data_IF_774471402107
#
_entry.id   IF_774471402107
#
_cell.length_a   1.000
_cell.length_b   1.000
_cell.length_c   1.000
_cell.angle_alpha   90.00
_cell.angle_beta   90.00
_cell.angle_gamma   90.00
#
_symmetry.space_group_name_H-M   'P 1'
#
loop_
_entity.id
_entity.type
_entity.pdbx_description
1 polymer ?
#
# COMPACT_ATOMS: atom_id res chain seq x y z
N UNK A 1 21.28 10.65 10.94
CA UNK A 1 21.44 10.15 12.22
C UNK A 1 19.63 9.71 12.40
N UNK A 2 19.97 8.17 12.48
CA UNK A 2 19.20 7.36 12.76
C UNK A 2 19.07 6.96 14.43
N UNK A 3 18.28 7.65 15.28
CA UNK A 3 18.44 7.11 16.55
C UNK A 3 17.86 5.80 16.58
N UNK A 4 18.54 4.63 16.55
CA UNK A 4 17.99 3.12 17.37
C UNK A 4 17.58 4.00 18.83
N UNK A 5 16.81 4.05 19.03
CA UNK A 5 16.00 4.45 20.07
C UNK A 5 16.35 3.19 20.80
N UNK A 6 17.17 3.26 22.32
CA UNK A 6 16.80 1.90 23.11
C UNK A 6 15.52 2.35 23.44
N UNK A 7 14.95 1.00 23.55
CA UNK A 7 13.23 0.65 23.87
C UNK A 7 13.74 0.00 25.18
N UNK A 8 12.37 0.92 26.15
CA UNK A 8 12.87 0.94 27.20
C UNK A 8 12.26 -0.27 27.71
N UNK A 9 12.32 -1.71 28.86
CA UNK A 9 12.47 -2.30 28.66
C UNK A 9 10.58 -2.67 29.30
N UNK A 10 9.94 -1.72 29.85
CA UNK A 10 8.55 -1.58 30.22
C UNK A 10 7.86 -1.55 28.84
N UNK A 11 8.14 -1.39 27.62
CA UNK A 11 7.83 -1.22 26.45
C UNK A 11 6.99 -2.37 25.59
N UNK A 12 5.96 -2.54 25.68
CA UNK A 12 5.17 -3.97 24.91
C UNK A 12 5.31 -4.11 23.32
N UNK A 13 5.97 -5.04 22.81
CA UNK A 13 5.80 -5.42 21.47
C UNK A 13 4.24 -5.68 21.05
N UNK A 14 3.95 -5.35 20.10
CA UNK A 14 2.29 -5.93 19.76
C UNK A 14 1.67 -5.84 19.02
N UNK A 15 2.92 -5.54 17.52
CA UNK A 15 2.47 -5.40 16.23
C UNK A 15 3.67 -5.11 15.29
N UNK A 16 4.27 -5.52 14.28
CA UNK A 16 5.33 -5.07 13.61
C UNK A 16 4.32 -4.83 11.65
N UNK A 17 5.43 -4.08 11.38
CA UNK A 17 4.76 -3.94 9.81
C UNK A 17 6.61 -3.02 9.23
N UNK A 18 6.13 -3.08 7.58
CA UNK A 18 7.66 -3.32 7.01
C UNK A 18 7.47 -2.19 6.80
N UNK A 19 9.25 -1.23 6.46
CA UNK A 19 9.32 0.44 6.89
C UNK A 19 10.84 0.29 5.59
N UNK A 20 11.10 1.03 5.44
CA UNK A 20 12.46 1.20 3.98
C UNK A 20 13.44 1.44 5.59
N UNK A 21 14.59 1.05 5.08
CA UNK A 21 15.87 1.42 5.62
C UNK A 21 16.11 2.06 5.59
N UNK A 22 16.83 2.95 7.08
CA UNK A 22 17.08 4.53 6.79
C UNK A 22 18.62 4.35 6.68
N UNK A 23 19.82 2.85 6.53
CA UNK A 23 21.07 3.14 6.45
C UNK A 23 21.44 2.68 5.07
N UNK A 24 20.87 2.24 3.99
CA UNK A 24 20.91 1.71 3.01
C UNK A 24 19.17 2.13 2.04
N UNK A 25 19.95 2.64 0.81
CA UNK A 25 18.57 2.30 -0.43
C UNK A 25 17.79 0.98 -0.93
N UNK A 26 16.74 0.99 -1.03
CA UNK A 26 16.54 -0.57 -1.50
C UNK A 26 16.33 -1.34 -0.36
N UNK A 27 16.82 -1.60 0.72
CA UNK A 27 17.01 -2.81 2.15
C UNK A 27 15.82 -2.32 2.85
N UNK A 28 14.71 -3.56 3.21
CA UNK A 28 13.57 -2.97 4.21
C UNK A 28 14.36 -3.60 5.20
N UNK A 29 13.61 -2.87 6.35
CA UNK A 29 13.63 -3.25 7.68
C UNK A 29 12.10 -3.34 8.60
N UNK A 30 12.03 -4.12 9.78
CA UNK A 30 10.95 -3.98 10.27
C UNK A 30 10.63 -3.11 11.42
N UNK A 31 9.74 -2.33 11.51
CA UNK A 31 9.18 -1.42 12.76
C UNK A 31 8.18 -2.05 13.30
N UNK A 32 8.57 -1.78 14.90
CA UNK A 32 7.54 -2.74 16.17
C UNK A 32 6.48 -1.56 16.56
N UNK A 33 4.88 -1.82 16.34
CA UNK A 33 4.25 -0.69 17.25
C UNK A 33 4.38 -1.76 18.60
N UNK A 34 4.67 -0.18 19.25
CA UNK A 34 5.08 -0.66 20.87
C UNK A 34 4.30 0.34 21.89
N UNK A 35 3.21 -0.43 23.16
CA UNK A 35 2.51 0.33 23.94
C UNK A 35 4.17 1.02 24.67
N UNK A 36 3.44 2.13 25.03
CA UNK A 36 4.25 2.58 26.11
C UNK A 36 3.86 2.89 27.18
N UNK A 37 4.45 2.93 28.59
CA UNK A 37 3.76 3.72 30.02
C UNK A 37 3.02 4.51 29.97
N UNK A 38 2.15 5.21 29.19
CA UNK A 38 1.76 5.97 28.90
C UNK A 38 0.16 5.06 28.09
N UNK A 39 0.22 4.44 27.62
CA UNK A 39 -0.76 3.57 27.18
C UNK A 39 -1.14 3.78 25.85
N UNK A 40 0.01 4.64 24.84
CA UNK A 40 0.00 4.82 23.61
C UNK A 40 1.14 3.80 22.80
N UNK A 41 0.29 4.12 21.64
CA UNK A 41 1.10 2.99 20.57
C UNK A 41 1.61 3.73 20.06
N UNK A 42 3.23 3.42 19.96
CA UNK A 42 4.21 4.15 19.02
C UNK A 42 5.24 3.31 18.21
N UNK A 43 6.00 3.38 16.74
CA UNK A 43 6.33 2.65 16.19
C UNK A 43 7.89 3.18 16.28
N UNK A 44 8.85 2.29 16.39
CA UNK A 44 10.30 2.13 16.56
C UNK A 44 10.50 1.19 15.70
N UNK A 45 12.07 1.50 15.27
CA UNK A 45 13.06 -0.24 15.26
C UNK A 45 12.90 -1.14 15.59
N UNK A 46 12.27 -2.11 15.24
CA UNK A 46 12.30 -3.60 16.09
C UNK A 46 13.67 -4.15 15.60
N UNK A 47 14.02 -5.05 16.83
CA UNK A 47 15.61 -5.29 16.88
C UNK A 47 15.25 -6.74 17.34
N UNK A 48 15.77 -7.56 16.39
CA UNK A 48 15.80 -8.94 16.97
C UNK A 48 17.01 -9.59 17.27
N UNK A 49 17.38 -9.96 18.50
CA UNK A 49 18.64 -10.09 18.91
C UNK A 49 19.72 -8.94 18.83
N UNK A 50 19.26 -7.45 19.40
CA UNK A 50 19.71 -6.70 19.60
C UNK A 50 20.20 -6.39 18.11
N UNK A 51 19.92 -6.70 17.10
CA UNK A 51 20.32 -6.45 15.55
C UNK A 51 18.83 -6.10 14.82
N UNK A 52 19.29 -4.59 14.01
CA UNK A 52 18.23 -4.34 12.76
C UNK A 52 18.15 -5.72 11.75
N UNK A 53 17.11 -6.42 11.62
CA UNK A 53 16.76 -7.16 10.34
C UNK A 53 16.77 -6.11 9.09
N UNK A 54 17.67 -6.75 8.03
CA UNK A 54 17.66 -6.39 6.90
C UNK A 54 16.98 -7.21 5.67
N UNK A 55 16.07 -6.70 5.11
CA UNK A 55 15.95 -8.00 3.76
C UNK A 55 15.63 -7.18 2.56
N UNK A 56 16.37 -7.91 1.36
CA UNK A 56 16.77 -7.36 -0.08
C UNK A 56 15.32 -7.68 -0.80
N UNK A 57 14.16 -8.04 -0.24
CA UNK A 57 12.46 -8.11 -0.59
C UNK A 57 12.00 -7.56 0.01
N UNK A 58 10.97 -6.95 -0.46
CA UNK A 58 9.88 -6.89 0.37
C UNK A 58 8.89 -7.89 0.64
N UNK A 59 8.84 -8.70 -0.16
CA UNK A 59 8.31 -10.12 0.29
C UNK A 59 8.39 -10.58 1.60
N UNK A 60 9.60 -11.15 1.40
CA UNK A 60 10.50 -11.72 2.64
C UNK A 60 10.39 -10.71 3.55
N UNK A 61 10.06 -9.55 3.74
CA UNK A 61 9.78 -8.67 4.90
C UNK A 61 8.89 -9.22 5.13
N UNK A 62 7.56 -8.85 4.63
CA UNK A 62 6.36 -9.04 4.88
C UNK A 62 5.99 -10.02 5.61
N UNK A 63 6.16 -11.51 4.43
CA UNK A 63 6.39 -13.00 5.13
C UNK A 63 7.06 -12.94 6.60
N UNK A 64 7.79 -12.00 6.83
CA UNK A 64 8.51 -11.83 8.36
C UNK A 64 7.34 -11.41 9.28
N UNK A 65 7.13 -9.93 8.70
CA UNK A 65 5.80 -9.58 9.91
C UNK A 65 4.45 -10.38 10.31
N UNK A 66 4.61 -11.04 8.93
CA UNK A 66 3.68 -11.79 9.20
C UNK A 66 3.32 -12.59 9.85
N UNK A 67 4.38 -13.74 10.03
CA UNK A 67 5.09 -14.69 11.26
C UNK A 67 4.37 -14.59 12.71
N UNK A 68 5.89 -13.01 12.65
CA UNK A 68 6.36 -11.83 13.84
C UNK A 68 4.46 -11.71 14.68
N UNK A 69 3.57 -10.90 13.84
CA UNK A 69 2.29 -10.79 14.18
C UNK A 69 1.62 -11.66 14.74
N UNK A 70 1.00 -13.03 14.34
CA UNK A 70 0.89 -14.30 15.08
C UNK A 70 1.30 -14.14 16.02
N UNK A 71 2.37 -14.34 16.49
CA UNK A 71 3.11 -14.54 17.43
C UNK A 71 2.77 -13.47 18.98
N UNK A 72 2.73 -12.27 18.34
CA UNK A 72 2.53 -11.14 18.88
C UNK A 72 0.77 -11.03 19.62
N UNK A 73 0.24 -11.17 18.85
CA UNK A 73 -1.32 -12.00 19.92
C UNK A 73 -1.49 -12.11 20.93
N UNK A 74 -0.22 -13.21 21.77
CA UNK A 74 0.18 -14.25 22.59
C UNK A 74 0.32 -12.72 23.68
N UNK A 75 1.14 -11.50 23.48
CA UNK A 75 1.64 -10.36 23.80
C UNK A 75 0.62 -9.87 24.18
N UNK A 76 -0.70 -9.41 23.38
CA UNK A 76 -1.75 -8.51 24.00
C UNK A 76 -2.69 -9.51 24.78
N UNK A 77 -2.70 -11.01 24.69
CA UNK A 77 -3.88 -11.65 25.44
C UNK A 77 -3.20 -11.76 27.04
N UNK A 78 -1.63 -11.82 27.07
CA UNK A 78 -0.83 -11.41 28.42
C UNK A 78 -1.00 -10.44 29.09
N UNK A 79 -1.35 -9.06 28.94
CA UNK A 79 -1.59 -7.84 29.24
C UNK A 79 -3.11 -7.99 30.09
N UNK A 80 -2.79 -7.31 31.56
CA UNK A 80 -3.29 -7.36 32.31
C UNK A 80 -5.01 -5.79 32.30
N UNK A 81 -5.27 -6.44 30.97
CA UNK A 81 -6.66 -5.24 30.81
C UNK A 81 -7.90 -6.09 30.26
N UNK A 82 -9.07 -5.84 30.44
CA UNK A 82 -10.53 -6.22 30.53
C UNK A 82 -10.76 -6.70 29.03
N UNK A 83 -11.71 -7.26 29.23
CA UNK A 83 -12.32 -7.92 27.59
C UNK A 83 -12.36 -7.30 26.51
N UNK A 84 -12.89 -5.88 26.56
CA UNK A 84 -13.48 -5.31 25.82
C UNK A 84 -12.38 -3.94 25.59
N UNK A 85 -11.29 -3.71 26.25
CA UNK A 85 -10.11 -2.96 26.52
C UNK A 85 -9.04 -4.19 25.21
N UNK A 86 -9.47 -5.15 25.70
CA UNK A 86 -8.22 -6.29 24.78
C UNK A 86 -8.67 -6.09 23.06
N UNK A 87 -10.20 -5.99 23.44
CA UNK A 87 -10.46 -6.27 21.87
C UNK A 87 -10.30 -4.67 21.01
N UNK A 88 -10.67 -3.82 21.68
CA UNK A 88 -10.20 -2.34 21.01
C UNK A 88 -8.68 -2.22 20.85
N UNK A 89 -7.84 -2.91 21.73
CA UNK A 89 -6.32 -2.83 21.24
C UNK A 89 -6.20 -3.31 20.21
N UNK A 90 -6.46 -4.65 19.86
CA UNK A 90 -6.58 -5.30 18.77
C UNK A 90 -6.94 -5.04 17.62
N UNK A 91 -8.23 -4.33 17.57
CA UNK A 91 -8.60 -3.38 16.66
C UNK A 91 -7.64 -2.06 15.97
N UNK A 92 -7.06 -1.43 17.48
CA UNK A 92 -5.82 -0.42 17.19
C UNK A 92 -4.81 -1.24 16.46
N UNK A 93 -4.46 -1.99 16.67
CA UNK A 93 -2.95 -2.73 16.25
C UNK A 93 -3.45 -2.97 15.08
N UNK A 94 -3.99 -4.10 14.62
CA UNK A 94 -4.22 -4.51 13.48
C UNK A 94 -5.13 -3.26 12.64
N UNK A 95 -5.72 -2.11 12.28
CA UNK A 95 -5.67 -1.21 11.38
C UNK A 95 -4.45 -0.35 11.52
N UNK A 96 -3.17 -0.13 12.50
CA UNK A 96 -2.19 0.38 12.47
C UNK A 96 -1.39 -0.28 11.43
N UNK A 97 -0.93 -1.54 11.89
CA UNK A 97 -0.35 -2.76 11.08
C UNK A 97 -0.68 -2.89 9.19
N UNK A 98 -1.84 -3.17 9.30
CA UNK A 98 -2.43 -2.97 8.20
C UNK A 98 -2.02 -1.62 7.19
N UNK A 99 -2.52 -0.28 7.94
CA UNK A 99 -2.63 0.43 7.07
C UNK A 99 -1.12 1.03 6.65
N UNK A 100 0.13 1.26 7.68
CA UNK A 100 1.74 1.11 7.24
C UNK A 100 2.19 -0.28 6.27
N UNK A 101 1.34 -1.56 6.35
CA UNK A 101 2.08 -2.54 5.32
C UNK A 101 1.45 -1.70 4.11
N UNK A 102 -0.15 -1.87 4.03
CA UNK A 102 -0.44 -0.92 2.55
C UNK A 102 0.09 0.08 2.30
N UNK A 103 0.38 0.67 2.77
CA UNK A 103 0.98 2.16 2.34
C UNK A 103 2.59 1.96 1.68
N UNK A 104 3.48 0.87 2.35
CA UNK A 104 4.80 0.43 1.71
C UNK A 104 4.58 -0.59 0.42
N UNK A 105 3.42 -1.55 0.30
CA UNK A 105 3.52 -2.31 -0.50
C UNK A 105 2.66 -1.26 -1.75
N UNK A 106 1.82 -0.03 -1.36
CA UNK A 106 1.60 0.43 -2.86
C UNK A 106 2.56 1.04 -3.39
N UNK A 107 3.40 1.82 -2.43
CA UNK A 107 4.73 2.81 -3.01
C UNK A 107 5.32 1.96 -3.54
N UNK A 108 5.64 0.43 -3.70
CA UNK A 108 6.40 -0.57 -3.88
C UNK A 108 5.89 -0.99 -5.26
N UNK A 109 4.40 -0.94 -5.30
CA UNK A 109 3.68 -1.18 -6.44
C UNK A 109 3.72 -0.20 -8.02
N UNK A 110 3.61 1.28 -7.20
CA UNK A 110 4.06 2.47 -7.68
C UNK A 110 5.27 2.44 -8.26
N UNK A 111 6.36 2.34 -7.31
CA UNK A 111 7.70 2.36 -8.13
C UNK A 111 7.90 1.37 -9.32
N UNK A 112 7.38 -0.23 -8.86
CA UNK A 112 7.58 -0.86 -10.15
C UNK A 112 7.00 -0.49 -11.19
N UNK A 113 5.87 0.24 -11.61
CA UNK A 113 5.19 0.58 -12.84
C UNK A 113 6.28 1.53 -13.20
N UNK A 114 6.70 2.51 -12.79
CA UNK A 114 7.54 3.62 -12.71
C UNK A 114 8.69 3.06 -13.38
N UNK A 115 9.61 1.82 -13.07
CA UNK A 115 10.78 1.57 -13.65
C UNK A 115 9.93 0.75 -15.01
N UNK A 116 9.06 0.34 -15.40
CA UNK A 116 8.53 -0.65 -16.09
C UNK A 116 8.31 0.42 -17.33
N UNK A 117 7.80 1.44 -16.94
CA UNK A 117 7.49 2.89 -18.43
C UNK A 117 8.78 3.30 -18.69
N UNK A 118 9.86 3.06 -18.07
CA UNK A 118 10.97 3.50 -18.39
C UNK A 118 12.56 2.63 -18.39
N UNK A 119 11.57 1.17 -19.34
CA UNK A 119 12.70 0.19 -19.87
C UNK A 119 13.35 0.10 -20.55
N UNK A 120 12.67 1.16 -21.66
CA UNK A 120 13.46 1.43 -22.61
C UNK A 120 14.37 2.90 -22.92
N UNK A 121 14.18 3.38 -21.18
CA UNK A 121 15.33 4.38 -21.30
C UNK A 121 16.75 4.09 -21.09
N UNK A 122 17.57 4.70 -22.22
CA UNK A 122 18.74 4.37 -21.81
C UNK A 122 19.90 5.13 -21.04
N UNK A 123 20.41 4.47 -19.92
CA UNK A 123 20.65 5.06 -18.70
C UNK A 123 22.05 5.99 -19.71
N UNK A 124 22.76 6.88 -18.19
CA UNK A 124 23.72 7.90 -18.74
C UNK A 124 24.86 6.92 -18.54
N UNK A 125 25.86 7.09 -19.73
CA UNK A 125 27.36 6.45 -19.30
C UNK A 125 27.70 6.79 -18.05
N UNK A 126 28.63 6.02 -17.68
CA UNK A 126 29.37 5.94 -16.27
C UNK A 126 30.27 6.92 -16.55
N UNK A 127 31.06 7.47 -17.53
CA UNK A 127 31.84 8.75 -17.85
C UNK A 127 31.56 9.93 -18.11
N UNK A 128 30.20 9.77 -18.50
CA UNK A 128 29.26 11.25 -18.87
C UNK A 128 28.83 11.64 -17.54
N UNK A 129 28.75 11.03 -16.48
CA UNK A 129 28.91 11.10 -15.23
C UNK A 129 29.19 12.22 -14.60
N UNK A 130 29.14 13.63 -14.18
CA UNK A 130 29.60 14.67 -14.02
C UNK A 130 29.40 14.88 -12.37
N UNK A 131 30.81 14.14 -11.10
CA UNK A 131 29.89 14.57 -9.75
C UNK A 131 31.42 15.19 -9.29
N UNK A 132 31.05 16.02 -7.76
CA UNK A 132 32.66 16.27 -7.17
C UNK A 132 32.78 15.57 -6.34
N UNK A 133 31.92 14.37 -5.70
CA UNK A 133 32.17 13.18 -4.58
C UNK A 133 32.48 11.99 -5.46
N UNK A 134 33.46 11.70 -5.91
CA UNK A 134 34.01 10.32 -6.91
C UNK A 134 33.61 9.24 -6.24
N UNK A 135 33.37 8.98 -4.57
CA UNK A 135 33.05 7.72 -4.30
C UNK A 135 31.46 7.74 -4.65
N UNK A 136 30.43 8.62 -4.91
CA UNK A 136 29.37 8.59 -4.98
C UNK A 136 29.03 8.09 -6.55
N UNK A 137 30.04 8.39 -7.58
CA UNK A 137 29.66 8.31 -8.73
C UNK A 137 28.78 6.86 -9.41
N UNK A 138 30.16 5.42 -8.67
CA UNK A 138 29.24 4.36 -9.00
C UNK A 138 28.41 3.61 -8.13
N UNK A 139 27.47 4.35 -7.04
CA UNK A 139 26.60 4.03 -6.24
C UNK A 139 25.68 4.76 -7.40
N UNK A 140 25.61 6.02 -7.58
CA UNK A 140 24.48 6.97 -8.52
C UNK A 140 24.32 6.34 -10.27
N UNK A 141 25.42 5.65 -10.43
CA UNK A 141 25.51 5.27 -11.73
C UNK A 141 24.76 4.05 -11.60
N UNK A 142 24.72 2.64 -10.85
CA UNK A 142 24.03 1.57 -10.31
C UNK A 142 22.67 1.52 -10.61
N UNK A 143 22.15 2.92 -9.38
CA UNK A 143 20.87 3.37 -9.37
C UNK A 143 20.29 3.90 -10.63
N UNK A 144 21.09 4.90 -11.46
CA UNK A 144 20.97 5.19 -12.73
C UNK A 144 20.16 4.04 -13.64
N UNK A 145 21.07 2.83 -13.45
CA UNK A 145 20.84 2.00 -14.07
C UNK A 145 19.32 1.51 -13.95
N UNK A 146 18.96 1.45 -12.89
CA UNK A 146 17.24 1.23 -12.46
C UNK A 146 16.15 1.96 -12.77
N UNK A 147 16.57 3.32 -12.85
CA UNK A 147 15.69 4.82 -12.38
C UNK A 147 16.36 5.85 -13.25
N UNK A 148 16.29 5.59 -14.91
CA UNK A 148 17.09 6.90 -15.60
C UNK A 148 16.43 7.72 -15.39
N UNK A 149 15.34 8.16 -14.93
CA UNK A 149 14.61 9.10 -14.94
C UNK A 149 14.37 10.10 -13.65
N UNK A 150 15.37 9.17 -12.85
CA UNK A 150 15.34 10.30 -11.16
C UNK A 150 16.13 11.32 -11.45
N UNK A 151 16.24 12.49 -10.32
CA UNK A 151 16.91 13.90 -10.42
C UNK A 151 17.43 13.91 -9.04
N UNK A 152 16.78 13.11 -8.06
CA UNK A 152 17.28 12.95 -7.04
C UNK A 152 17.99 11.74 -6.54
N UNK A 153 19.04 11.67 -5.64
CA UNK A 153 20.02 10.39 -5.07
C UNK A 153 20.00 10.42 -3.98
N UNK A 154 20.07 9.93 -2.87
CA UNK A 154 20.32 9.63 -1.38
C UNK A 154 21.26 8.16 -1.32
N UNK A 155 22.26 8.81 -1.14
CA UNK A 155 23.25 8.09 -0.31
C UNK A 155 23.59 7.66 1.18
N UNK A 156 22.99 7.33 2.24
CA UNK A 156 22.62 6.92 3.46
C UNK A 156 24.19 6.94 4.00
N UNK A 157 25.39 5.89 3.24
CA UNK A 157 26.55 5.00 3.60
C UNK A 157 27.19 6.58 4.12
N UNK A 158 26.94 7.20 3.24
CA UNK A 158 27.99 8.58 2.77
C UNK A 158 26.70 10.27 3.80
N UNK A 159 25.82 9.87 4.04
CA UNK A 159 25.30 11.17 4.46
C UNK A 159 24.79 12.12 3.94
N UNK A 160 24.79 11.53 2.58
CA UNK A 160 24.89 12.56 1.43
C UNK A 160 23.29 12.18 0.66
N UNK A 161 22.69 13.28 -0.20
CA UNK A 161 21.87 13.55 -1.10
C UNK A 161 22.25 14.17 -2.15
N UNK A 162 22.42 13.91 -3.17
CA UNK A 162 22.96 14.99 -4.90
C UNK A 162 21.20 15.10 -5.68
N UNK A 163 21.67 16.56 -5.75
CA UNK A 163 20.49 16.89 -7.12
C UNK A 163 21.01 16.73 -8.74
N UNK A 164 20.29 16.71 -9.20
CA UNK A 164 20.71 16.40 -10.89
C UNK A 164 20.61 18.30 -11.03
N UNK A 165 21.32 18.64 -11.95
CA UNK A 165 21.24 19.61 -12.93
C UNK A 165 20.23 19.90 -13.64
N UNK A 166 19.26 20.97 -13.86
CA UNK A 166 18.13 20.89 -14.33
C UNK A 166 18.48 21.24 -16.25
N UNK A 167 19.75 22.13 -16.21
CA UNK A 167 20.05 22.18 -17.20
C UNK A 167 21.37 21.32 -17.72
N UNK A 168 21.81 20.85 -17.28
CA UNK A 168 22.54 19.74 -17.48
C UNK A 168 22.36 18.14 -16.73
N UNK A 169 21.82 17.21 -17.38
CA UNK A 169 21.33 16.16 -16.82
C UNK A 169 22.38 15.56 -16.32
N UNK A 170 23.75 15.36 -16.70
CA UNK A 170 25.24 15.03 -16.46
C UNK A 170 25.29 15.32 -15.59
N UNK A 171 25.35 16.42 -15.32
CA UNK A 171 25.66 17.42 -13.65
C UNK A 171 25.20 17.03 -12.33
N UNK A 172 25.91 15.97 -11.47
CA UNK A 172 25.19 15.97 -10.00
C UNK A 172 25.50 16.56 -9.44
N UNK A 173 26.54 17.55 -9.27
CA UNK A 173 27.55 18.29 -8.27
C UNK A 173 26.80 19.02 -7.04
N UNK A 174 25.37 19.63 -7.68
CA UNK A 174 24.56 19.54 -5.80
C UNK A 174 24.62 18.91 -5.01
N UNK A 175 25.03 19.13 -3.94
CA UNK A 175 24.99 18.13 -2.66
C UNK A 175 24.27 18.61 -1.48
N UNK A 176 23.74 17.84 -0.95
CA UNK A 176 23.26 18.15 0.98
C UNK A 176 23.26 17.28 1.77
N UNK A 177 23.75 17.65 3.19
CA UNK A 177 23.05 16.52 4.16
C UNK A 177 21.96 15.59 4.14
N UNK A 178 22.09 14.68 3.96
CA UNK A 178 20.78 13.50 4.07
C UNK A 178 20.20 14.06 5.61
N UNK A 179 18.52 13.74 5.63
CA UNK A 179 18.21 13.93 6.82
C UNK A 179 17.17 12.89 6.48
N UNK A 180 16.10 12.62 7.52
CA UNK A 180 15.29 11.88 7.06
C UNK A 180 13.56 11.91 6.17
N UNK A 181 13.51 13.40 6.12
CA UNK A 181 12.93 14.37 5.16
C UNK A 181 13.18 14.21 3.77
N UNK A 182 14.70 14.05 3.88
CA UNK A 182 15.42 14.13 2.37
C UNK A 182 15.76 12.66 1.74
N UNK A 183 15.55 11.66 2.68
CA UNK A 183 15.66 10.38 2.40
C UNK A 183 14.14 10.12 1.73
N UNK A 184 13.16 10.43 2.53
CA UNK A 184 11.77 10.47 2.02
C UNK A 184 11.51 11.28 0.90
N UNK A 185 12.29 12.11 0.27
CA UNK A 185 12.32 12.81 -0.81
C UNK A 185 12.76 12.04 -2.20
N UNK A 186 13.86 11.32 -2.04
CA UNK A 186 14.60 10.22 -2.85
C UNK A 186 13.58 9.10 -2.77
N UNK A 187 12.81 8.41 -1.78
CA UNK A 187 11.74 7.42 -2.35
C UNK A 187 10.94 8.04 -3.02
N UNK A 188 10.31 9.22 -2.90
CA UNK A 188 9.29 9.87 -3.59
C UNK A 188 9.74 10.16 -4.88
N UNK A 189 11.17 11.06 -5.22
CA UNK A 189 11.36 10.80 -6.80
C UNK A 189 11.52 9.50 -7.37
N UNK A 190 11.99 8.41 -7.28
CA UNK A 190 11.87 7.14 -7.80
C UNK A 190 10.58 7.09 -8.27
N UNK A 191 9.74 7.42 -7.89
CA UNK A 191 8.40 6.74 -7.50
C UNK A 191 7.40 8.24 -8.76
N UNK A 192 7.36 9.10 -8.51
CA UNK A 192 6.57 10.44 -8.97
C UNK A 192 7.75 10.93 -10.48
N UNK A 193 8.48 11.08 -10.50
CA UNK A 193 9.66 11.16 -11.59
C UNK A 193 9.31 10.37 -12.61
N UNK A 194 9.14 8.90 -12.01
CA UNK A 194 8.85 8.32 -13.28
C UNK A 194 7.72 8.14 -14.13
N UNK A 195 6.46 8.75 -13.30
CA UNK A 195 5.40 9.37 -13.69
C UNK A 195 4.96 11.03 -14.33
N UNK A 196 6.40 11.41 -14.64
CA UNK A 196 6.60 12.82 -14.61
C UNK A 196 5.98 13.76 -14.24
N UNK A 197 6.05 13.65 -12.45
CA UNK A 197 5.07 14.43 -11.70
C UNK A 197 6.46 14.96 -10.57
N UNK A 198 6.13 16.19 -10.02
CA UNK A 198 7.22 16.37 -9.14
C UNK A 198 7.06 15.84 -7.62
N UNK A 199 8.42 15.38 -7.11
CA UNK A 199 8.92 14.67 -5.92
C UNK A 199 8.42 15.53 -4.57
N UNK A 200 8.53 17.18 -4.68
CA UNK A 200 8.12 18.31 -4.22
C UNK A 200 6.99 18.34 -3.45
N UNK A 201 6.04 18.05 -3.90
CA UNK A 201 3.97 18.07 -3.97
C UNK A 201 3.76 17.13 -2.86
N UNK A 202 3.07 17.92 -2.87
CA UNK A 202 2.05 17.02 -1.54
C UNK A 202 1.84 15.52 -2.00
N UNK A 203 2.64 14.78 -1.35
CA UNK A 203 2.35 13.08 -1.77
C UNK A 203 1.42 12.35 -1.26
N UNK A 204 0.52 13.03 -0.73
CA UNK A 204 -1.23 12.19 -0.68
C UNK A 204 -1.81 12.87 -2.16
N UNK A 205 -1.44 13.94 -2.60
CA UNK A 205 -2.13 14.43 -4.08
C UNK A 205 -1.48 13.54 -5.38
N UNK A 206 0.19 13.40 -5.17
CA UNK A 206 0.93 13.06 -6.30
C UNK A 206 0.36 11.94 -6.14
N UNK A 207 0.29 11.08 -5.01
CA UNK A 207 -0.38 8.97 -5.37
C UNK A 207 -1.82 8.93 -5.63
N UNK A 208 -2.63 9.92 -5.39
CA UNK A 208 -3.91 10.06 -5.70
C UNK A 208 -3.84 10.06 -7.35
N UNK A 209 -3.06 11.48 -7.84
CA UNK A 209 -2.70 11.15 -8.90
C UNK A 209 -2.15 10.30 -10.07
N UNK A 210 -1.33 9.34 -9.34
CA UNK A 210 -0.92 8.25 -9.63
C UNK A 210 -1.70 7.08 -9.68
N UNK A 211 -2.35 6.91 -8.75
CA UNK A 211 -3.55 6.03 -9.05
C UNK A 211 -4.70 6.54 -9.55
N UNK A 212 -5.06 7.26 -10.04
CA UNK A 212 -5.79 8.24 -11.31
C UNK A 212 -4.81 7.65 -12.76
N UNK A 213 -3.89 7.85 -12.44
CA UNK A 213 -3.41 7.25 -13.92
C UNK A 213 -3.21 5.62 -13.98
N UNK A 214 -3.40 5.14 -12.75
CA UNK A 214 -3.24 3.46 -13.22
C UNK A 214 -4.59 2.99 -13.12
N UNK A 215 -5.61 3.54 -12.29
CA UNK A 215 -6.80 3.05 -12.04
C UNK A 215 -7.22 2.79 -13.59
N UNK A 216 -7.18 1.00 -14.04
CA UNK A 216 -7.86 1.12 -15.09
C UNK A 216 -9.71 1.41 -15.13
N UNK A 217 -9.69 1.12 -16.57
CA UNK A 217 -11.12 1.89 -16.70
C UNK A 217 -12.13 0.61 -16.49
N UNK A 218 -12.93 0.04 -15.37
CA UNK A 218 -13.36 -1.08 -14.77
C UNK A 218 -13.43 -2.07 -15.29
N UNK A 219 -13.73 -1.84 -16.89
CA UNK A 219 -14.56 -2.71 -17.82
C UNK A 219 -13.27 -3.42 -18.65
N UNK A 220 -12.38 -2.73 -18.30
CA UNK A 220 -10.51 -3.38 -18.93
C UNK A 220 -10.22 -4.34 -18.08
N UNK A 221 -10.53 -4.78 -16.73
CA UNK A 221 -10.28 -4.99 -15.69
C UNK A 221 -10.85 -6.82 -16.26
N UNK A 222 -11.86 -6.83 -16.64
CA UNK A 222 -12.23 -8.37 -17.11
C UNK A 222 -11.87 -8.94 -18.24
N UNK A 223 -11.01 -7.96 -19.53
CA UNK A 223 -10.23 -8.55 -20.36
C UNK A 223 -9.19 -9.21 -19.50
N UNK A 224 -8.66 -8.72 -19.22
CA UNK A 224 -6.84 -9.08 -18.07
C UNK A 224 -7.14 -10.81 -18.01
N UNK A 225 -6.27 -11.82 -18.48
CA UNK A 225 -6.04 -12.98 -18.30
C UNK A 225 -6.47 -13.90 -16.88
N UNK A 226 -5.59 -12.84 -16.16
CA UNK A 226 -5.68 -13.16 -14.86
C UNK A 226 -6.48 -12.94 -14.04
N UNK A 227 -7.31 -11.99 -14.38
CA UNK A 227 -8.34 -11.71 -13.96
C UNK A 227 -9.90 -12.47 -14.31
N UNK A 228 -9.44 -12.97 -15.62
CA UNK A 228 -10.58 -13.85 -16.14
C UNK A 228 -10.64 -15.11 -15.20
N UNK A 229 -9.34 -15.72 -15.17
CA UNK A 229 -9.35 -16.92 -14.52
C UNK A 229 -9.31 -16.86 -12.79
N UNK A 230 -8.89 -15.83 -11.93
CA UNK A 230 -9.27 -15.73 -10.71
C UNK A 230 -11.28 -15.80 -10.56
N UNK A 231 -11.69 -15.13 -11.58
CA UNK A 231 -13.28 -14.80 -11.74
C UNK A 231 -13.54 -16.14 -11.99
N UNK A 232 -13.08 -17.20 -13.44
CA UNK A 232 -13.73 -18.45 -13.22
C UNK A 232 -13.84 -19.45 -12.14
N UNK A 233 -12.53 -19.20 -11.15
CA UNK A 233 -12.53 -19.96 -10.52
C UNK A 233 -13.22 -19.46 -9.16
N UNK A 234 -13.50 -18.56 -8.89
CA UNK A 234 -13.95 -17.76 -7.84
C UNK A 234 -15.92 -18.33 -8.01
N UNK A 235 -16.00 -18.20 -9.30
CA UNK A 235 -17.53 -18.89 -10.10
C UNK A 235 -17.67 -20.31 -9.38
N UNK A 236 -16.61 -21.15 -9.84
CA UNK A 236 -16.70 -22.45 -9.72
C UNK A 236 -16.60 -23.09 -8.05
N UNK A 237 -16.17 -22.13 -7.58
CA UNK A 237 -15.99 -21.80 -5.52
C UNK A 237 -17.74 -21.71 -5.28
N UNK A 238 -18.71 -21.09 -6.29
CA UNK A 238 -19.82 -20.43 -5.77
C UNK A 238 -19.98 -19.01 -5.10
N UNK A 239 -18.50 -18.17 -5.78
CA UNK A 239 -18.35 -16.98 -5.23
C UNK A 239 -18.69 -15.97 -6.28
N UNK A 240 -19.90 -15.01 -6.09
CA UNK A 240 -20.22 -14.30 -7.12
C UNK A 240 -20.17 -13.09 -6.73
N UNK A 241 -19.13 -12.72 -5.47
CA UNK A 241 -18.67 -11.55 -5.59
C UNK A 241 -17.67 -11.06 -4.80
N UNK A 242 -16.37 -10.80 -5.81
CA UNK A 242 -15.06 -10.38 -4.90
C UNK A 242 -14.71 -9.05 -4.85
N UNK A 243 -14.56 -8.79 -3.46
CA UNK A 243 -13.83 -7.31 -3.21
C UNK A 243 -11.90 -7.51 -3.57
N UNK A 244 -11.98 -6.39 -3.92
CA UNK A 244 -10.05 -6.41 -4.21
C UNK A 244 -9.73 -5.24 -4.31
N UNK A 245 -9.24 -4.29 -3.51
CA UNK A 245 -8.76 -3.02 -3.04
C UNK A 245 -10.39 -1.94 -3.30
N UNK A 246 -10.22 -1.51 -3.86
CA UNK A 246 -11.42 -0.62 -4.19
C UNK A 246 -12.73 -0.91 -5.39
N UNK A 247 -12.23 -2.08 -5.99
CA UNK A 247 -12.94 -3.16 -6.58
C UNK A 247 -13.47 -3.92 -5.96
N UNK A 248 -15.34 -4.42 -6.77
CA UNK A 248 -15.91 -5.25 -6.46
C UNK A 248 -16.32 -5.79 -7.64
N UNK A 249 -15.96 -6.97 -8.13
CA UNK A 249 -16.38 -8.22 -9.07
C UNK A 249 -17.69 -8.30 -8.83
N UNK A 250 -18.74 -8.42 -9.87
CA UNK A 250 -20.10 -8.82 -9.22
C UNK A 250 -20.66 -9.53 -9.87
N UNK A 251 -20.69 -10.95 -9.81
CA UNK A 251 -21.48 -11.72 -10.90
C UNK A 251 -23.48 -11.49 -11.15
N UNK A 252 -23.09 -10.61 -12.38
CA UNK A 252 -24.58 -10.92 -12.50
C UNK A 252 -25.70 -11.87 -13.11
N UNK A 253 -26.16 -12.91 -12.13
CA UNK A 253 -26.93 -13.72 -12.66
C UNK A 253 -27.89 -13.72 -14.06
N UNK A 254 -28.99 -12.42 -13.46
CA UNK A 254 -29.93 -12.25 -14.98
C UNK A 254 -28.81 -12.62 -16.30
N UNK A 255 -27.80 -11.90 -16.66
CA UNK A 255 -26.85 -11.43 -17.49
C UNK A 255 -25.88 -12.46 -17.77
N UNK A 256 -25.59 -13.56 -16.76
CA UNK A 256 -24.89 -14.35 -16.79
C UNK A 256 -23.19 -13.58 -16.73
N UNK A 257 -23.24 -12.79 -16.47
CA UNK A 257 -21.86 -12.17 -16.78
C UNK A 257 -21.02 -11.07 -15.26
N UNK A 258 -19.48 -11.15 -15.26
CA UNK A 258 -18.86 -10.33 -13.97
C UNK A 258 -18.96 -8.48 -14.84
N UNK A 259 -19.56 -8.48 -13.87
CA UNK A 259 -19.55 -6.58 -13.89
C UNK A 259 -18.44 -5.72 -12.65
N UNK A 260 -17.76 -4.89 -13.21
CA UNK A 260 -17.04 -4.38 -12.05
C UNK A 260 -17.83 -2.86 -11.31
N UNK A 261 -17.95 -3.19 -9.88
CA UNK A 261 -18.12 -2.05 -9.16
C UNK A 261 -17.19 -1.11 -7.97
N UNK A 262 -17.56 -0.04 -7.97
CA UNK A 262 -16.67 0.51 -6.86
C UNK A 262 -16.38 0.54 -5.29
N UNK A 263 -15.88 0.44 -4.68
CA UNK A 263 -16.54 0.84 -3.01
C UNK A 263 -16.46 2.13 -3.00
N UNK A 264 -17.20 2.41 -1.71
CA UNK A 264 -17.53 4.02 -1.49
C UNK A 264 -16.16 4.84 -0.68
N UNK A 265 -15.56 3.81 -0.27
CA UNK A 265 -14.20 4.04 0.21
C UNK A 265 -13.27 4.64 -0.93
N UNK A 266 -13.25 4.41 -2.13
CA UNK A 266 -12.46 5.16 -3.62
C UNK A 266 -12.94 7.02 -3.11
N UNK A 267 -14.09 7.07 -3.01
CA UNK A 267 -14.61 8.75 -2.71
C UNK A 267 -14.67 9.35 -1.66
N UNK A 268 -14.54 8.53 -0.65
CA UNK A 268 -14.56 9.43 0.92
C UNK A 268 -13.39 9.15 1.72
N UNK A 269 -13.14 10.89 1.59
CA UNK A 269 -12.16 10.27 2.89
C UNK A 269 -12.42 10.99 4.21
N UNK A 270 -13.52 10.98 4.52
CA UNK A 270 -13.90 11.01 5.89
C UNK A 270 -14.85 9.66 6.41
N UNK A 271 -14.01 8.49 7.00
CA UNK A 271 -14.49 7.66 7.86
C UNK A 271 -13.77 7.73 9.08
N UNK A 272 -14.39 7.48 10.34
CA UNK A 272 -14.02 6.82 11.46
C UNK A 272 -15.23 5.25 12.11
N UNK A 273 -14.90 4.79 10.61
CA UNK A 273 -15.59 3.51 10.58
C UNK A 273 -14.73 2.51 10.16
N UNK A 274 -15.37 0.94 11.18
CA UNK A 274 -14.43 0.19 11.02
C UNK A 274 -15.10 -0.68 9.93
N UNK A 275 -14.87 -1.74 8.59
CA UNK A 275 -14.96 -2.25 7.99
C UNK A 275 -15.17 -3.86 8.70
N UNK A 276 -16.26 -4.11 8.67
CA UNK A 276 -16.63 -5.56 8.92
C UNK A 276 -16.52 -6.57 8.07
N UNK A 277 -15.95 -7.37 8.04
CA UNK A 277 -15.48 -8.31 6.80
C UNK A 277 -16.64 -9.65 6.92
N UNK A 278 -17.42 -9.50 7.85
CA UNK A 278 -18.70 -10.82 7.84
C UNK A 278 -19.65 -10.19 7.53
N UNK A 279 -20.44 -10.58 6.70
CA UNK A 279 -21.90 -10.43 6.36
C UNK A 279 -22.50 -10.25 4.77
N UNK A 280 -23.61 -9.56 4.74
CA UNK A 280 -23.95 -10.02 3.03
C UNK A 280 -24.27 -8.36 2.17
N UNK A 281 -24.36 -8.50 1.34
CA UNK A 281 -24.64 -7.47 0.41
C UNK A 281 -26.16 -7.57 0.18
N UNK A 282 -27.05 -6.61 0.51
CA UNK A 282 -28.60 -6.67 0.02
C UNK A 282 -28.36 -5.74 -1.12
N UNK A 283 -27.94 -6.03 -2.30
CA UNK A 283 -28.35 -5.11 -3.64
C UNK A 283 -30.10 -4.67 -3.82
N UNK A 284 -31.02 -3.79 -3.91
CA UNK A 284 -32.24 -3.68 -3.92
C UNK A 284 -32.66 -2.74 -5.43
N UNK A 285 -31.08 -2.47 -6.08
CA UNK A 285 -31.04 -1.45 -6.92
C UNK A 285 -29.73 -2.00 -7.87
N UNK A 286 -29.24 -1.40 -8.88
CA UNK A 286 -28.72 -1.83 -9.95
C UNK A 286 -27.40 -0.50 -9.98
N UNK A 287 -27.13 -0.44 -8.57
CA UNK A 287 -26.00 0.95 -8.02
C UNK A 287 -24.55 0.54 -8.36
N UNK A 288 -23.82 1.61 -9.27
CA UNK A 288 -22.72 1.10 -9.35
C UNK A 288 -21.00 0.79 -8.46
N UNK A 289 -21.90 1.68 -7.13
CA UNK A 289 -20.76 1.52 -5.97
C UNK A 289 -21.87 0.46 -5.19
N UNK A 290 -20.63 0.24 -4.79
CA UNK A 290 -21.02 -1.05 -3.06
C UNK A 290 -20.56 -0.28 -1.94
N UNK A 291 -21.25 -0.69 -0.65
CA UNK A 291 -21.04 0.19 0.93
C UNK A 291 -21.11 -1.59 1.66
N UNK A 292 -20.22 -1.51 2.07
CA UNK A 292 -19.34 -2.96 2.08
C UNK A 292 -19.86 -3.20 3.73
N UNK A 293 -20.57 -3.83 4.43
CA UNK A 293 -21.07 -4.04 5.86
C UNK A 293 -19.44 -3.67 6.51
N UNK A 294 -20.22 -2.71 7.70
CA UNK A 294 -19.50 -2.36 8.43
C UNK A 294 -19.94 -1.71 10.16
N UNK A 295 -19.14 -1.69 11.15
CA UNK A 295 -19.40 -1.45 12.22
C UNK A 295 -19.10 -0.35 12.77
N UNK A 296 -20.45 0.47 12.92
CA UNK A 296 -20.06 1.92 14.32
C UNK A 296 -20.01 1.80 15.11
N UNK A 297 -19.18 3.07 15.48
CA UNK A 297 -18.28 3.34 16.75
C UNK A 297 -18.92 3.04 18.11
N UNK A 298 -20.73 3.56 17.90
CA UNK A 298 -21.35 2.82 18.98
C UNK A 298 -21.74 1.45 18.88
N UNK A 299 -21.01 -0.01 17.87
CA UNK A 299 -21.17 -0.88 18.09
C UNK A 299 -22.35 -1.29 17.38
N UNK A 300 -23.16 -0.76 16.54
CA UNK A 300 -23.94 -0.87 15.49
C UNK A 300 -23.37 -1.72 14.18
N UNK A 301 -23.83 -2.63 13.74
CA UNK A 301 -23.61 -3.21 12.44
C UNK A 301 -24.46 -2.55 11.32
N UNK A 302 -24.03 -2.52 10.06
CA UNK A 302 -24.70 -1.71 9.00
C UNK A 302 -24.05 -3.02 8.26
N UNK A 303 -25.41 -3.54 7.45
CA UNK A 303 -25.31 -4.19 6.37
C UNK A 303 -25.08 -3.93 5.16
N UNK A 304 -24.27 -4.56 4.37
CA UNK A 304 -23.70 -3.79 2.83
C UNK A 304 -24.71 -3.78 2.08
N UNK A 305 -24.92 -2.79 0.69
CA UNK A 305 -25.68 -2.06 0.19
C UNK A 305 -25.55 -1.59 -1.56
N UNK A 306 -26.37 -1.66 -2.01
CA UNK A 306 -25.60 -0.87 -3.74
C UNK A 306 -26.51 0.63 -3.87
N UNK A 307 -25.61 1.27 -4.36
CA UNK A 307 -25.85 3.09 -4.52
C UNK A 307 -25.36 3.49 -6.19
N UNK A 308 -25.69 4.99 -5.97
CA UNK A 308 -24.95 5.50 -7.37
C UNK A 308 -24.12 6.71 -6.71
N UNK A 309 -22.72 7.00 -7.22
CA UNK A 309 -22.26 7.86 -6.86
C UNK A 309 -22.72 9.15 -6.32
N UNK A 310 -22.23 10.45 -5.48
CA UNK A 310 -22.62 11.60 -5.18
C UNK A 310 -22.82 12.43 -6.27
N UNK A 311 -23.91 12.87 -6.35
CA UNK A 311 -24.47 14.04 -7.79
C UNK A 311 -24.77 13.07 -9.48
N UNK A 312 -24.63 11.97 -8.91
CA UNK A 312 -25.62 11.13 -9.61
C UNK A 312 -27.44 10.94 -9.53
N UNK A 313 -27.76 10.42 -10.73
CA UNK A 313 -29.19 10.29 -10.43
C UNK A 313 -29.53 8.60 -9.79
N UNK A 314 -30.52 8.93 -8.45
CA UNK A 314 -30.47 7.48 -7.77
C UNK A 314 -30.30 6.10 -8.59
N UNK A 315 -30.18 4.85 -8.36
CA UNK A 315 -29.89 4.03 -8.63
C UNK A 315 -30.80 2.79 -9.27
N UNK A 316 -31.01 2.91 -10.25
CA UNK A 316 -32.35 1.86 -10.73
C UNK A 316 -32.72 0.90 -9.71
N UNK A 317 -33.81 0.92 -9.33
CA UNK A 317 -34.10 -0.17 -8.62
C UNK A 317 -34.48 -1.21 -9.33
N UNK A 318 -34.31 -2.61 -8.66
CA UNK A 318 -34.30 -4.07 -8.57
C UNK A 318 -35.56 -4.55 -8.89
N UNK A 319 -36.06 -5.60 -9.54
CA UNK A 319 -37.65 -5.78 -9.03
C UNK A 319 -37.79 -6.77 -7.83
N UNK A 320 -38.54 -6.73 -7.07
CA UNK A 320 -38.88 -7.44 -5.60
C UNK A 320 -38.34 -8.74 -5.56
N UNK A 321 -38.40 -9.19 -6.23
CA UNK A 321 -38.45 -10.88 -6.85
C UNK A 321 -36.90 -10.83 -6.94
N UNK A 322 -35.94 -9.66 -7.56
CA UNK A 322 -34.87 -9.92 -8.28
C UNK A 322 -33.82 -9.27 -6.76
N UNK A 323 -34.34 -9.12 -5.63
CA UNK A 323 -33.08 -8.68 -4.49
C UNK A 323 -32.61 -9.67 -4.71
N UNK A 324 -31.06 -9.24 -4.65
CA UNK A 324 -29.88 -10.46 -4.19
C UNK A 324 -29.38 -10.45 -2.80
N UNK A 325 -29.41 -11.11 -2.21
CA UNK A 325 -28.27 -10.97 -0.70
C UNK A 325 -26.92 -12.04 -0.96
N UNK A 326 -26.11 -11.10 -1.39
CA UNK A 326 -24.47 -11.77 -1.71
C UNK A 326 -23.41 -11.91 -0.68
N UNK A 327 -22.93 -13.27 0.04
CA UNK A 327 -21.50 -13.20 0.58
C UNK A 327 -20.85 -12.22 -0.24
N UNK A 328 -19.72 -12.06 0.47
CA UNK A 328 -18.75 -11.69 -0.51
C UNK A 328 -16.92 -11.95 -0.13
N UNK A 329 -16.08 -12.51 -0.30
CA UNK A 329 -15.06 -12.80 -0.65
C UNK A 329 -14.10 -11.29 -0.85
N UNK A 330 -13.27 -10.98 0.24
CA UNK A 330 -12.46 -9.90 0.39
C UNK A 330 -10.54 -10.66 0.03
N UNK A 331 -10.41 -10.20 -0.80
CA UNK A 331 -8.59 -10.66 -1.39
C UNK A 331 -7.73 -9.54 -0.84
N UNK A 332 -6.53 -9.84 -0.52
CA UNK A 332 -5.32 -9.01 0.45
C UNK A 332 -4.96 -8.27 -0.85
N UNK A 333 -4.77 -7.10 -0.74
CA UNK A 333 -4.33 -6.12 -1.64
C UNK A 333 -4.81 -4.54 -2.65
N UNK A 334 -4.03 -4.54 -3.32
CA UNK A 334 -4.77 -2.98 -4.62
C UNK A 334 -4.49 -3.17 -6.19
N UNK A 335 -5.57 -3.08 -6.20
CA UNK A 335 -5.75 -3.46 -7.84
C UNK A 335 -5.21 -2.21 -8.67
N UNK A 336 -4.22 -1.86 -9.36
CA UNK A 336 -3.41 -1.36 -10.23
C UNK A 336 -2.94 -1.85 -11.42
N UNK A 337 -3.24 -1.16 -12.65
CA UNK A 337 -2.78 -1.92 -13.75
C UNK A 337 -1.16 -1.56 -14.03
N UNK A 338 -0.82 -2.56 -15.34
CA UNK A 338 0.42 -2.85 -15.03
C UNK A 338 0.99 -3.34 -14.04
N UNK A 339 0.86 -3.60 -12.83
CA UNK A 339 1.13 -4.64 -11.77
C UNK A 339 0.67 -6.05 -11.99
N UNK A 340 -0.14 -6.42 -12.46
CA UNK A 340 -0.87 -7.83 -12.54
C UNK A 340 0.10 -8.27 -14.09
N UNK A 341 1.32 -8.04 -14.43
CA UNK A 341 1.52 -8.15 -15.77
C UNK A 341 2.00 -10.01 -15.81
N UNK A 342 1.92 -10.70 -14.29
CA UNK A 342 2.05 -12.02 -14.03
C UNK A 342 1.58 -11.84 -12.82
N UNK A 343 0.42 -12.55 -12.26
CA UNK A 343 0.12 -13.14 -10.67
C UNK A 343 0.72 -14.30 -10.96
N UNK A 344 1.91 -14.12 -10.31
CA UNK A 344 2.65 -15.27 -9.97
C UNK A 344 2.04 -15.92 -8.79
N UNK A 345 1.76 -16.83 -9.03
CA UNK A 345 0.55 -17.73 -8.11
C UNK A 345 1.40 -19.12 -8.36
N UNK A 346 2.23 -19.18 -7.36
CA UNK A 346 2.75 -20.28 -6.37
C UNK A 346 1.66 -20.96 -5.53
#
# INVERSE_FOLDING_TARGET
MYKTYKINSSYVLLGSAVAYSPLRTGIFIIEGLYLNKNSELKWYNYLADSRLLQFDSIEEALKYTESLNTHLQENITSLSLNPDEKSSLRLKISKSVTCKNRIITEEMQMYNVAISHHSKTIPPAFDAIEINFEKLKKPLFEQLKVTPYISIFACPQHDVLLIQNPNKKTDWGQHTKLTKKRLELFYRARICEGFELSAEEHWGETKAEIRRRLLPRANQLLHLASVKRLLAEALINGHKVLVFGGYVFWYEESNLKWEVKLTKDTYDTSSSKTLWNEGTILSKNHGRLIVLPYKKNNGNQISGHTKNAPNDSPALPRHKDEYVELPFIKLEGDLMYELMGEIHYQ
#
